data_IF_398183679701
#
_entry.id   IF_398183679701
#
_cell.length_a   1.000
_cell.length_b   1.000
_cell.length_c   1.000
_cell.angle_alpha   90.00
_cell.angle_beta   90.00
_cell.angle_gamma   90.00
#
_symmetry.space_group_name_H-M   'P 1'
#
loop_
_entity.id
_entity.type
_entity.pdbx_description
1 polymer ?
#
# COMPACT_ATOMS: atom_id res chain seq x y z
N UNK A 1 -18.68 17.70 5.50
CA UNK A 1 -17.53 19.09 5.53
C UNK A 1 -16.62 18.89 4.33
N UNK A 2 -16.88 19.89 3.32
CA UNK A 2 -16.00 19.57 1.80
C UNK A 2 -15.01 20.32 2.14
N UNK A 3 -13.87 19.79 1.59
CA UNK A 3 -12.46 20.40 1.76
C UNK A 3 -11.64 21.25 1.00
N UNK A 4 -12.04 22.76 0.84
CA UNK A 4 -11.97 23.36 0.04
C UNK A 4 -11.17 24.18 1.04
N UNK A 5 -9.64 24.58 0.39
CA UNK A 5 -8.35 25.12 0.90
C UNK A 5 -8.56 26.41 -0.33
N UNK A 6 -8.50 27.44 0.35
CA UNK A 6 -7.77 28.73 -0.84
C UNK A 6 -6.29 28.14 -1.40
N UNK A 7 -6.41 28.68 -2.65
CA UNK A 7 -5.18 28.87 -3.50
C UNK A 7 -4.45 30.11 -3.32
N UNK A 8 -3.37 30.31 -2.52
CA UNK A 8 -2.84 31.56 -2.82
C UNK A 8 -1.62 31.65 -1.79
N UNK A 9 -0.41 31.71 -2.09
CA UNK A 9 0.94 32.08 -1.63
C UNK A 9 1.61 31.12 -1.70
N UNK A 10 3.20 32.03 -1.89
CA UNK A 10 3.95 30.50 -2.13
C UNK A 10 4.43 30.48 -0.92
N UNK A 11 3.32 29.57 -0.06
CA UNK A 11 4.05 28.90 1.48
C UNK A 11 4.79 27.71 0.79
N UNK A 12 6.01 27.62 1.20
CA UNK A 12 6.50 26.41 1.72
C UNK A 12 5.70 25.48 1.83
N UNK A 13 5.30 24.39 0.69
CA UNK A 13 4.64 23.32 1.30
C UNK A 13 5.24 22.39 2.23
N UNK A 14 3.93 22.72 3.35
CA UNK A 14 4.34 21.73 4.72
C UNK A 14 4.41 20.19 4.33
N UNK A 15 5.25 19.49 4.90
CA UNK A 15 6.39 18.46 4.81
C UNK A 15 5.14 17.56 5.54
N UNK A 16 4.65 16.56 4.33
CA UNK A 16 3.12 15.64 5.26
C UNK A 16 3.68 14.64 5.78
N UNK A 17 2.38 14.44 7.22
CA UNK A 17 2.94 13.63 8.06
C UNK A 17 1.99 12.17 8.12
N UNK A 18 1.91 10.97 7.57
CA UNK A 18 1.46 9.65 7.42
C UNK A 18 1.73 8.91 8.37
N UNK A 19 0.96 8.59 8.96
CA UNK A 19 0.98 7.55 9.78
C UNK A 19 0.32 5.99 9.24
N UNK A 20 1.58 5.17 8.95
CA UNK A 20 1.42 4.15 8.59
C UNK A 20 1.14 2.90 9.41
N UNK A 21 0.01 2.02 9.40
CA UNK A 21 -0.56 1.14 10.77
C UNK A 21 -0.63 -0.45 9.83
N UNK A 22 0.43 -1.18 9.57
CA UNK A 22 0.82 -2.04 8.62
C UNK A 22 1.61 -3.53 9.23
N UNK A 23 1.82 -4.28 8.41
CA UNK A 23 2.70 -5.37 8.32
C UNK A 23 4.02 -5.16 8.12
N UNK A 24 5.03 -5.65 8.57
CA UNK A 24 6.46 -5.96 8.70
C UNK A 24 7.01 -6.98 7.86
N UNK A 25 7.57 -7.75 7.27
CA UNK A 25 7.80 -8.89 7.02
C UNK A 25 9.39 -9.36 6.20
N UNK A 26 10.18 -10.20 7.22
CA UNK A 26 10.90 -10.91 6.10
C UNK A 26 10.40 -11.56 4.41
N UNK A 27 10.88 -10.68 3.83
CA UNK A 27 10.55 -11.88 2.23
C UNK A 27 11.58 -12.99 1.94
N UNK A 28 11.41 -14.20 1.55
CA UNK A 28 12.33 -14.88 0.79
C UNK A 28 11.75 -15.33 0.05
N UNK A 29 12.79 -15.07 -1.67
CA UNK A 29 12.21 -15.73 -2.55
C UNK A 29 13.22 -16.43 -3.09
N UNK A 30 12.70 -17.58 -3.55
CA UNK A 30 13.57 -18.87 -3.90
C UNK A 30 12.97 -18.67 -5.32
N UNK A 31 13.88 -19.06 -6.58
CA UNK A 31 14.28 -18.29 -7.97
C UNK A 31 14.77 -20.05 -8.66
N UNK A 32 14.18 -20.22 -10.07
CA UNK A 32 14.56 -21.34 -10.67
C UNK A 32 13.97 -22.40 -10.61
N UNK A 33 12.95 -22.65 -9.45
CA UNK A 33 11.85 -23.79 -9.34
C UNK A 33 11.25 -24.06 -11.08
N UNK A 34 11.65 -25.29 -11.60
CA UNK A 34 10.95 -25.67 -12.76
C UNK A 34 9.67 -26.01 -12.69
N UNK A 35 9.06 -26.71 -11.14
CA UNK A 35 7.71 -26.92 -10.86
C UNK A 35 7.60 -26.89 -9.69
N UNK A 36 6.44 -27.03 -9.00
CA UNK A 36 5.90 -27.12 -7.55
C UNK A 36 6.16 -28.56 -7.81
N UNK A 37 6.87 -29.14 -5.96
CA UNK A 37 7.13 -29.91 -5.99
C UNK A 37 6.11 -31.18 -5.54
N UNK A 38 5.31 -32.12 -5.79
CA UNK A 38 4.73 -33.08 -5.56
C UNK A 38 4.38 -33.40 -3.63
N UNK A 39 4.08 -34.62 -3.36
CA UNK A 39 4.18 -35.16 -1.95
C UNK A 39 5.60 -35.88 -2.19
N UNK A 40 6.20 -35.68 -1.37
CA UNK A 40 7.63 -36.33 -1.33
C UNK A 40 9.13 -36.08 -2.03
N UNK A 41 8.49 -35.52 -2.89
CA UNK A 41 9.57 -34.49 -3.92
C UNK A 41 10.38 -33.57 -3.83
N UNK A 42 11.65 -33.43 -4.13
CA UNK A 42 12.66 -32.48 -4.06
C UNK A 42 12.97 -31.42 -5.16
N UNK A 43 12.35 -30.30 -5.46
CA UNK A 43 12.82 -29.43 -6.44
C UNK A 43 14.26 -28.75 -5.97
N UNK A 44 14.97 -28.51 -6.99
CA UNK A 44 16.00 -28.08 -6.63
C UNK A 44 15.83 -26.40 -7.30
N UNK A 45 16.42 -25.54 -6.76
CA UNK A 45 15.93 -23.71 -6.85
C UNK A 45 17.36 -23.37 -7.26
N UNK A 46 17.52 -22.48 -7.95
CA UNK A 46 18.65 -22.17 -8.84
C UNK A 46 19.74 -20.70 -7.64
N UNK A 47 18.49 -20.20 -6.80
CA UNK A 47 19.21 -18.84 -6.03
C UNK A 47 18.47 -18.91 -4.93
N UNK A 48 18.43 -17.98 -4.29
CA UNK A 48 17.59 -17.33 -3.25
C UNK A 48 17.82 -15.90 -3.00
N UNK A 49 16.81 -15.16 -2.34
CA UNK A 49 17.44 -13.82 -1.72
C UNK A 49 16.45 -13.47 -0.51
N UNK A 50 16.95 -12.73 0.30
CA UNK A 50 15.93 -12.00 1.34
C UNK A 50 15.87 -10.70 1.04
N UNK A 51 14.53 -10.18 0.97
CA UNK A 51 14.08 -8.66 0.87
C UNK A 51 13.21 -8.34 2.35
N UNK A 52 13.41 -6.78 2.55
CA UNK A 52 12.24 -6.30 3.46
C UNK A 52 11.05 -6.19 2.41
N UNK A 53 10.41 -6.37 3.61
CA UNK A 53 8.75 -6.18 2.68
C UNK A 53 7.75 -6.74 3.95
N UNK A 54 6.38 -6.56 3.49
CA UNK A 54 5.10 -6.43 4.17
C UNK A 54 4.75 -4.89 3.31
N UNK A 55 3.63 -5.23 3.74
CA UNK A 55 2.69 -3.76 2.83
C UNK A 55 2.91 -2.48 3.90
N UNK A 56 2.68 -2.49 5.31
CA UNK A 56 3.24 -1.32 6.08
C UNK A 56 4.49 -1.10 6.25
N UNK A 57 5.77 -1.35 5.57
CA UNK A 57 7.23 -1.46 5.74
C UNK A 57 7.16 -0.86 4.22
N UNK A 58 6.72 -1.43 3.13
CA UNK A 58 6.59 -0.80 2.22
C UNK A 58 6.45 0.55 1.22
N UNK A 59 5.06 0.87 2.46
CA UNK A 59 4.33 1.69 1.93
C UNK A 59 4.97 3.21 2.81
N UNK A 60 5.58 2.92 4.22
CA UNK A 60 6.23 3.91 4.82
C UNK A 60 7.37 4.33 4.28
N UNK A 61 8.04 3.12 3.32
CA UNK A 61 9.33 4.04 2.62
C UNK A 61 9.19 4.22 1.53
N UNK A 62 7.86 3.78 0.59
CA UNK A 62 7.08 5.11 -0.66
C UNK A 62 7.07 5.91 -0.26
N UNK A 63 6.61 6.69 1.33
CA UNK A 63 6.65 8.04 1.99
C UNK A 63 7.25 8.81 2.15
N UNK A 64 8.17 7.91 2.63
CA UNK A 64 9.63 8.73 2.98
C UNK A 64 10.69 8.58 1.63
N UNK A 65 10.41 7.88 0.61
CA UNK A 65 11.32 8.53 -0.65
C UNK A 65 10.23 9.30 -1.48
N UNK A 66 9.42 9.37 -1.58
CA UNK A 66 8.46 11.02 -1.94
C UNK A 66 8.06 11.93 -1.28
N UNK A 67 9.13 12.11 0.06
CA UNK A 67 9.16 13.46 0.76
C UNK A 67 8.29 13.57 2.12
N UNK A 68 7.81 12.33 2.47
CA UNK A 68 6.52 12.72 3.85
C UNK A 68 7.04 12.08 4.61
N UNK A 69 6.94 13.08 6.25
CA UNK A 69 7.17 11.75 7.38
C UNK A 69 6.45 11.10 7.70
N UNK A 70 6.93 9.63 7.37
CA UNK A 70 6.26 8.64 7.81
C UNK A 70 6.40 7.78 8.97
N UNK A 71 5.39 7.82 9.58
CA UNK A 71 5.78 7.44 10.98
C UNK A 71 4.66 5.41 11.33
N UNK A 72 5.56 4.76 11.23
CA UNK A 72 5.33 2.99 11.35
C UNK A 72 5.12 2.79 12.64
N UNK A 73 3.47 2.22 12.77
CA UNK A 73 2.82 1.37 14.05
C UNK A 73 2.57 -0.23 13.53
N UNK A 74 3.69 -0.89 13.94
CA UNK A 74 3.63 -2.34 13.48
C UNK A 74 4.00 -3.11 14.55
N UNK A 75 4.88 -4.59 14.09
CA UNK A 75 4.83 -5.24 15.43
C UNK A 75 5.86 -5.79 14.57
N UNK A 76 7.02 -6.86 15.23
CA UNK A 76 8.38 -7.68 14.78
C UNK A 76 8.19 -8.71 15.89
N UNK A 77 8.69 -9.59 15.78
CA UNK A 77 9.32 -10.47 16.61
C UNK A 77 10.46 -10.47 17.34
N UNK A 78 10.81 -10.22 18.56
CA UNK A 78 12.69 -10.93 18.62
C UNK A 78 13.36 -12.03 18.61
N UNK A 79 13.52 -11.65 17.18
CA UNK A 79 14.27 -12.45 16.06
C UNK A 79 15.31 -12.14 15.43
N UNK A 80 16.20 -11.97 14.66
CA UNK A 80 17.63 -11.91 13.77
C UNK A 80 16.36 -10.83 12.39
N UNK A 81 15.14 -11.40 11.99
CA UNK A 81 14.55 -11.15 10.99
C UNK A 81 14.15 -9.70 11.47
N UNK A 82 12.88 -9.23 12.81
CA UNK A 82 12.63 -8.25 13.36
C UNK A 82 14.02 -7.15 13.68
N UNK A 83 15.10 -7.54 13.69
CA UNK A 83 16.44 -6.77 13.83
C UNK A 83 16.35 -6.05 12.90
N UNK A 84 16.93 -6.73 11.75
CA UNK A 84 16.98 -6.37 10.45
C UNK A 84 16.30 -5.56 9.81
N UNK A 85 15.19 -5.73 10.05
CA UNK A 85 13.52 -5.07 9.67
C UNK A 85 13.82 -3.20 10.12
N UNK A 86 13.90 -3.60 11.34
CA UNK A 86 14.02 -2.07 12.34
C UNK A 86 15.53 -1.61 12.08
N UNK A 87 16.85 -1.98 11.87
CA UNK A 87 18.23 -1.07 11.08
C UNK A 87 17.38 -0.90 9.82
N UNK A 88 16.98 -1.58 8.99
CA UNK A 88 16.45 -1.16 7.46
C UNK A 88 15.65 0.32 7.66
N UNK A 89 14.52 0.21 8.23
CA UNK A 89 13.70 0.85 8.70
C UNK A 89 14.22 2.27 8.62
N UNK A 90 15.08 2.14 10.19
CA UNK A 90 16.17 3.59 10.56
C UNK A 90 17.08 3.83 9.40
N UNK A 91 17.63 3.35 8.59
CA UNK A 91 18.39 3.39 7.09
C UNK A 91 17.56 4.36 6.33
N UNK A 92 16.41 4.05 6.59
CA UNK A 92 15.31 5.18 5.47
C UNK A 92 14.59 6.06 5.64
N UNK A 93 14.80 6.43 6.81
CA UNK A 93 14.77 8.00 8.06
C UNK A 93 13.22 7.37 8.68
N UNK A 94 12.65 6.32 8.70
CA UNK A 94 11.56 5.81 9.45
C UNK A 94 11.12 6.50 10.93
N UNK A 95 10.06 7.00 10.94
CA UNK A 95 10.06 6.84 12.38
C UNK A 95 9.25 5.90 12.97
N UNK A 96 9.88 5.01 13.40
CA UNK A 96 9.63 3.31 14.08
C UNK A 96 9.59 3.72 15.75
N UNK A 97 9.28 4.81 16.42
CA UNK A 97 9.02 4.83 17.61
C UNK A 97 7.79 4.24 18.04
N UNK A 98 7.48 3.59 17.26
CA UNK A 98 5.54 3.07 17.39
C UNK A 98 5.68 1.62 17.49
N UNK A 99 6.93 1.00 16.66
CA UNK A 99 7.31 -0.42 16.27
C UNK A 99 7.40 -1.32 17.38
N UNK A 100 6.78 -2.10 17.49
CA UNK A 100 6.60 -2.74 18.52
C UNK A 100 7.48 -4.49 18.84
N UNK A 101 8.16 -5.14 19.73
CA UNK A 101 8.44 -6.11 19.93
C UNK A 101 7.85 -7.07 20.42
N UNK A 102 7.43 -7.98 20.05
CA UNK A 102 6.60 -9.45 20.59
C UNK A 102 7.91 -10.49 20.81
N UNK A 103 7.87 -11.00 22.04
CA UNK A 103 8.91 -12.12 22.22
C UNK A 103 8.26 -13.53 22.32
N UNK A 104 7.13 -13.43 21.92
CA UNK A 104 6.38 -15.13 21.71
C UNK A 104 6.00 -15.16 20.35
N UNK A 105 5.74 -14.36 19.45
CA UNK A 105 6.11 -14.27 18.17
C UNK A 105 6.84 -14.32 17.33
N UNK A 106 7.27 -14.95 16.61
CA UNK A 106 7.92 -15.00 14.96
C UNK A 106 7.77 -13.49 14.43
N UNK A 107 9.21 -12.55 13.59
CA UNK A 107 8.60 -11.96 12.81
C UNK A 107 8.22 -12.25 11.72
N UNK A 108 6.76 -11.66 10.93
CA UNK A 108 6.25 -11.50 9.84
C UNK A 108 7.28 -12.57 8.33
N UNK A 109 6.37 -13.08 7.52
CA UNK A 109 7.30 -13.37 6.30
C UNK A 109 6.67 -14.30 5.26
N UNK A 110 7.21 -13.92 4.39
CA UNK A 110 6.42 -13.98 2.96
C UNK A 110 7.50 -15.06 2.22
N UNK A 111 7.03 -16.37 1.69
CA UNK A 111 8.10 -17.50 0.84
C UNK A 111 7.44 -16.80 -0.41
N UNK A 112 8.36 -16.79 -1.14
CA UNK A 112 8.12 -16.34 -2.97
C UNK A 112 8.77 -17.64 -3.69
N UNK A 113 7.80 -18.19 -4.21
CA UNK A 113 8.41 -19.33 -5.51
C UNK A 113 8.30 -19.01 -6.52
N UNK A 114 9.43 -18.26 -7.03
CA UNK A 114 9.28 -17.49 -8.47
C UNK A 114 10.07 -18.71 -9.64
N UNK A 115 9.38 -19.14 -10.40
CA UNK A 115 9.69 -19.94 -11.56
C UNK A 115 10.10 -19.43 -12.64
N UNK A 116 10.92 -20.29 -13.68
CA UNK A 116 11.63 -20.01 -14.93
C UNK A 116 10.64 -19.09 -15.89
N UNK A 117 9.50 -18.92 -15.83
CA UNK A 117 8.31 -18.16 -16.62
C UNK A 117 8.13 -16.73 -15.80
N UNK A 118 8.83 -16.27 -14.54
CA UNK A 118 8.02 -15.42 -13.88
C UNK A 118 7.12 -15.39 -13.07
N UNK A 119 6.34 -16.55 -12.98
CA UNK A 119 4.85 -16.39 -12.42
C UNK A 119 5.60 -17.25 -10.57
N UNK A 120 4.69 -16.52 -9.54
CA UNK A 120 5.12 -17.28 -8.23
C UNK A 120 4.05 -17.49 -7.78
N UNK A 121 4.63 -18.21 -6.35
CA UNK A 121 3.98 -18.57 -5.36
C UNK A 121 3.94 -18.01 -4.13
N UNK A 122 3.12 -17.48 -3.31
CA UNK A 122 2.91 -17.10 -2.10
C UNK A 122 3.08 -17.91 -0.62
N UNK A 123 3.53 -17.97 -0.13
CA UNK A 123 3.31 -18.35 1.37
C UNK A 123 3.87 -17.78 2.58
N UNK A 124 2.46 -16.88 2.97
CA UNK A 124 2.27 -16.20 4.03
C UNK A 124 2.43 -16.78 5.76
N UNK A 125 3.39 -16.12 6.50
CA UNK A 125 3.41 -16.55 7.86
C UNK A 125 3.60 -14.90 8.16
N UNK A 126 2.26 -14.93 8.65
CA UNK A 126 1.85 -13.40 9.59
C UNK A 126 2.26 -13.11 10.40
N UNK A 127 2.93 -13.93 11.50
CA UNK A 127 3.71 -13.81 13.00
C UNK A 127 3.43 -13.00 13.82
N UNK A 128 4.37 -11.74 14.21
CA UNK A 128 4.19 -11.08 14.80
C UNK A 128 3.48 -9.80 14.65
N UNK A 129 2.80 -9.25 13.19
CA UNK A 129 1.92 -8.79 12.63
C UNK A 129 0.10 -9.60 12.86
N UNK A 130 0.45 -10.60 13.22
CA UNK A 130 -1.07 -10.43 14.28
C UNK A 130 -1.50 -10.68 15.02
N UNK A 131 -0.32 -9.96 15.33
CA UNK A 131 -0.47 -9.79 17.59
C UNK A 131 -0.62 -8.44 17.60
N UNK A 132 -0.41 -7.30 16.88
CA UNK A 132 -1.04 -5.72 17.01
C UNK A 132 -2.31 -5.64 17.14
N UNK A 133 -2.25 -5.16 18.30
CA UNK A 133 -3.70 -4.43 18.93
C UNK A 133 -3.35 -2.83 19.16
N UNK A 134 -4.86 -2.35 19.28
CA UNK A 134 -4.98 -1.15 18.82
C UNK A 134 -5.13 -0.39 20.27
N UNK A 135 -4.28 -0.89 21.09
CA UNK A 135 -3.83 -0.50 22.45
C UNK A 135 -3.34 0.49 22.42
N UNK A 136 -3.37 2.05 22.98
CA UNK A 136 -2.36 3.11 23.01
C UNK A 136 -2.60 3.88 21.87
N UNK A 137 -3.30 3.46 20.61
CA UNK A 137 -3.56 3.77 19.13
C UNK A 137 -4.40 5.58 19.19
N UNK A 138 -4.98 5.82 19.78
CA UNK A 138 -5.02 6.78 20.23
C UNK A 138 -4.08 8.09 21.04
N UNK A 139 -3.74 7.84 21.94
CA UNK A 139 -2.25 8.41 22.37
C UNK A 139 -1.57 8.51 21.19
N UNK A 140 -1.14 7.97 20.39
CA UNK A 140 -0.11 7.66 18.96
C UNK A 140 -0.86 8.71 18.45
N UNK A 141 -2.11 8.76 17.78
CA UNK A 141 -2.61 9.83 17.33
C UNK A 141 -2.82 10.69 17.36
N UNK A 142 -3.16 11.49 18.82
CA UNK A 142 -2.98 12.74 19.25
C UNK A 142 -1.63 13.03 19.01
N UNK A 143 -0.73 12.15 19.45
CA UNK A 143 0.87 12.95 19.89
C UNK A 143 1.71 13.22 18.31
N UNK A 144 1.13 12.22 17.07
CA UNK A 144 1.90 11.96 15.80
C UNK A 144 1.20 13.13 15.17
N UNK A 145 -0.04 13.62 15.35
CA UNK A 145 -1.16 14.18 14.62
C UNK A 145 -0.56 14.08 13.33
N UNK A 146 -0.73 12.99 12.82
CA UNK A 146 -0.40 12.47 11.35
C UNK A 146 -1.79 13.60 10.14
N UNK A 147 -1.44 14.03 9.29
CA UNK A 147 -2.23 14.88 7.86
C UNK A 147 -3.38 13.73 7.66
N UNK A 148 -2.71 12.21 7.77
CA UNK A 148 -3.81 10.85 7.52
C UNK A 148 -3.41 9.55 7.78
N UNK A 149 -4.04 9.01 8.25
CA UNK A 149 -3.66 7.52 8.57
C UNK A 149 -3.75 6.42 7.03
N UNK A 150 -2.93 5.75 6.96
CA UNK A 150 -2.50 4.71 5.56
C UNK A 150 -2.52 3.22 6.47
N UNK A 151 -3.64 2.40 6.05
CA UNK A 151 -3.37 1.45 6.81
C UNK A 151 -4.07 -0.08 5.51
N UNK A 152 -3.51 -1.04 6.13
CA UNK A 152 -3.44 -2.22 5.11
C UNK A 152 -4.36 -3.53 6.46
N UNK A 153 -4.58 -4.68 5.58
CA UNK A 153 -5.33 -5.87 6.70
C UNK A 153 -4.67 -6.72 6.61
N UNK A 154 -3.17 -6.76 6.78
CA UNK A 154 -2.21 -7.46 7.12
C UNK A 154 -2.09 -7.78 9.09
N UNK A 155 -2.92 -7.61 9.24
CA UNK A 155 -2.95 -7.50 10.76
C UNK A 155 -4.24 -7.97 11.22
N UNK A 156 -4.64 -8.09 12.54
CA UNK A 156 -6.18 -8.20 12.99
C UNK A 156 -7.23 -7.53 12.72
N UNK A 157 -8.25 -8.42 12.05
CA UNK A 157 -9.55 -6.91 11.45
C UNK A 157 -9.72 -6.29 12.34
N UNK A 158 -10.09 -6.92 13.53
CA UNK A 158 -10.24 -5.80 15.23
C UNK A 158 -9.45 -4.92 15.09
N UNK A 159 -7.72 -4.73 14.87
CA UNK A 159 -7.15 -3.71 15.43
C UNK A 159 -7.15 -2.85 14.22
N UNK A 160 -7.58 -3.08 12.57
CA UNK A 160 -8.13 -2.03 11.55
C UNK A 160 -9.28 -1.47 12.07
N UNK A 161 -9.77 -2.34 12.37
CA UNK A 161 -11.82 -1.47 12.40
C UNK A 161 -11.56 -0.39 13.74
N UNK A 162 -10.63 -0.80 14.69
CA UNK A 162 -10.46 0.50 15.97
C UNK A 162 -9.74 1.35 15.51
N UNK A 163 -8.51 0.91 15.07
CA UNK A 163 -7.73 2.12 14.29
C UNK A 163 -8.51 3.25 13.33
N UNK A 164 -9.42 2.51 12.88
CA UNK A 164 -10.64 3.77 11.84
C UNK A 164 -11.44 4.54 12.50
N UNK A 165 -11.94 3.83 13.40
CA UNK A 165 -12.70 3.95 14.43
C UNK A 165 -12.36 5.78 15.34
N UNK A 166 -11.05 5.10 15.80
CA UNK A 166 -10.44 6.68 16.68
C UNK A 166 -10.22 7.36 15.84
N UNK A 167 -9.49 7.00 14.61
CA UNK A 167 -9.12 8.55 13.49
C UNK A 167 -10.37 8.77 13.53
N UNK A 168 -11.08 8.40 12.78
CA UNK A 168 -12.49 9.02 12.55
C UNK A 168 -13.02 9.99 14.02
N UNK A 169 -12.97 9.47 14.88
CA UNK A 169 -13.40 10.26 16.12
C UNK A 169 -12.40 11.69 16.70
N UNK A 170 -11.20 11.51 15.76
CA UNK A 170 -10.07 12.43 15.82
C UNK A 170 -10.16 12.98 15.12
N UNK A 171 -11.21 13.40 13.91
CA UNK A 171 -11.16 13.71 12.16
C UNK A 171 -10.42 13.36 11.98
N UNK A 172 -9.38 12.44 11.45
CA UNK A 172 -8.13 12.32 11.36
C UNK A 172 -8.33 11.47 9.88
N UNK A 173 -8.26 11.13 8.47
CA UNK A 173 -8.76 10.81 7.34
C UNK A 173 -8.00 9.56 7.18
N UNK A 174 -8.70 8.85 6.83
CA UNK A 174 -7.76 7.16 6.64
C UNK A 174 -8.20 6.49 5.23
N UNK A 175 -6.94 6.25 4.77
CA UNK A 175 -7.06 4.97 3.59
C UNK A 175 -6.59 4.25 4.05
N UNK A 176 -7.71 2.90 3.10
CA UNK A 176 -7.32 1.71 3.63
C UNK A 176 -6.75 0.78 2.13
N UNK A 177 -6.07 0.26 2.22
CA UNK A 177 -5.53 -0.43 1.23
C UNK A 177 -6.26 -1.90 1.21
N UNK A 178 -6.97 -2.60 0.53
CA UNK A 178 -7.94 -3.75 0.41
C UNK A 178 -7.30 -4.87 0.79
N UNK A 179 -5.89 -4.91 0.91
CA UNK A 179 -4.89 -6.07 0.89
C UNK A 179 -4.85 -6.61 2.46
N UNK A 180 -4.89 -7.74 2.23
CA UNK A 180 -4.46 -9.02 1.80
C UNK A 180 -5.61 -9.36 0.93
N UNK A 181 -5.78 -10.36 0.26
CA UNK A 181 -7.03 -11.02 -0.45
C UNK A 181 -8.28 -11.64 0.21
N UNK A 182 -8.95 -11.06 1.07
CA UNK A 182 -10.27 -11.77 2.11
C UNK A 182 -10.77 -10.86 2.08
N UNK A 183 -12.10 -11.25 2.40
CA UNK A 183 -13.26 -10.48 2.62
C UNK A 183 -13.80 -9.01 3.85
N UNK A 184 -14.09 -8.14 3.33
CA UNK A 184 -13.63 -7.03 4.51
C UNK A 184 -15.24 -6.72 4.77
N UNK A 185 -15.09 -6.47 5.95
CA UNK A 185 -16.48 -5.91 6.62
C UNK A 185 -17.00 -4.43 6.47
N UNK A 186 -17.05 -4.35 5.28
CA UNK A 186 -17.36 -2.93 4.58
C UNK A 186 -18.04 -1.68 5.45
N UNK A 187 -19.50 -2.42 6.49
CA UNK A 187 -19.91 -2.25 7.42
C UNK A 187 -19.32 -1.35 7.95
N UNK A 188 -18.34 -1.67 8.63
CA UNK A 188 -17.51 -1.42 9.79
C UNK A 188 -16.35 -0.06 9.24
N UNK A 189 -16.16 0.42 8.01
CA UNK A 189 -15.70 1.44 7.41
C UNK A 189 -16.26 2.46 7.29
N UNK A 190 -17.09 2.49 7.56
CA UNK A 190 -18.49 3.77 6.64
C UNK A 190 -17.90 4.92 7.09
N UNK A 191 -17.57 5.76 5.45
CA UNK A 191 -17.46 7.09 5.67
C UNK A 191 -15.86 7.32 5.97
N UNK A 192 -15.36 6.16 5.54
CA UNK A 192 -14.01 6.23 5.44
C UNK A 192 -13.25 7.21 3.92
N UNK A 193 -11.94 7.94 4.10
CA UNK A 193 -11.87 8.48 2.93
C UNK A 193 -11.35 7.55 2.13
N UNK A 194 -10.77 6.78 2.02
CA UNK A 194 -10.42 6.00 0.36
C UNK A 194 -10.30 4.33 1.11
N UNK A 195 -11.06 3.80 0.03
CA UNK A 195 -10.41 1.98 0.09
C UNK A 195 -9.98 1.94 -1.48
N UNK A 196 -8.99 1.25 -2.14
CA UNK A 196 -7.82 0.85 -2.68
C UNK A 196 -7.68 -0.66 -2.58
N UNK A 197 -8.62 -1.65 -3.63
CA UNK A 197 -8.17 -3.13 -3.52
C UNK A 197 -7.78 -2.92 -5.01
N UNK A 198 -6.84 -4.15 -5.16
CA UNK A 198 -6.48 -4.43 -6.74
C UNK A 198 -7.60 -5.72 -7.06
N UNK A 199 -7.26 -5.97 -8.18
CA UNK A 199 -8.28 -7.52 -8.90
C UNK A 199 -8.92 -8.60 -7.98
N UNK A 200 -7.85 -9.07 -7.58
CA UNK A 200 -7.91 -10.09 -6.28
C UNK A 200 -9.00 -9.83 -4.94
N UNK A 201 -8.34 -8.29 -4.32
CA UNK A 201 -8.73 -8.09 -3.19
C UNK A 201 -10.43 -7.20 -4.20
N UNK A 202 -10.77 -6.99 -4.45
CA UNK A 202 -11.97 -6.56 -5.30
C UNK A 202 -12.97 -7.81 -5.34
N UNK A 203 -12.51 -8.60 -5.79
CA UNK A 203 -13.14 -10.01 -6.58
C UNK A 203 -13.67 -10.12 -4.86
N UNK A 204 -12.63 -10.48 -4.10
CA UNK A 204 -12.54 -11.32 -2.42
C UNK A 204 -13.66 -10.45 -2.05
N UNK A 205 -13.77 -9.08 -2.13
CA UNK A 205 -14.87 -8.18 -1.09
C UNK A 205 -16.18 -8.25 -1.92
N UNK A 206 -16.22 -8.12 -2.93
CA UNK A 206 -17.56 -7.94 -3.93
C UNK A 206 -18.07 -8.89 -4.52
N UNK A 207 -16.86 -9.97 -4.80
CA UNK A 207 -17.73 -11.19 -5.74
C UNK A 207 -17.81 -10.88 -7.17
N UNK A 208 -17.26 -9.61 -7.21
CA UNK A 208 -17.30 -9.41 -8.76
C UNK A 208 -16.27 -9.27 -9.39
N UNK A 209 -16.09 -10.19 -10.73
CA UNK A 209 -14.63 -9.96 -11.19
C UNK A 209 -14.89 -8.77 -12.22
N UNK A 210 -13.64 -8.26 -12.24
CA UNK A 210 -12.99 -6.79 -12.80
C UNK A 210 -12.68 -7.73 -14.06
N UNK A 211 -13.31 -7.14 -15.37
CA UNK A 211 -12.21 -7.47 -16.37
C UNK A 211 -12.43 -6.11 -17.20
N UNK A 212 -13.28 -5.64 -17.07
CA UNK A 212 -13.33 -4.12 -18.04
C UNK A 212 -14.14 -3.53 -17.12
N UNK A 213 -14.23 -1.91 -17.70
CA UNK A 213 -14.86 -0.87 -17.52
C UNK A 213 -16.07 -0.94 -16.29
N UNK A 214 -17.13 -1.75 -17.10
CA UNK A 214 -18.36 -1.77 -16.51
C UNK A 214 -18.24 -2.71 -15.21
N UNK A 215 -17.56 -3.73 -15.27
CA UNK A 215 -17.34 -4.55 -14.09
C UNK A 215 -16.49 -4.11 -12.98
N UNK A 216 -15.74 -3.19 -13.45
CA UNK A 216 -14.99 -2.18 -12.58
C UNK A 216 -15.96 -1.37 -11.71
N UNK A 217 -16.87 -0.55 -12.45
CA UNK A 217 -17.77 0.40 -12.55
C UNK A 217 -19.13 -0.55 -11.12
N UNK A 218 -19.51 -1.68 -11.67
CA UNK A 218 -20.31 -2.19 -10.31
C UNK A 218 -19.77 -2.68 -9.25
N UNK A 219 -18.30 -2.91 -9.27
CA UNK A 219 -17.96 -3.35 -7.82
C UNK A 219 -17.13 -2.68 -7.13
N UNK A 220 -16.97 -0.95 -7.48
CA UNK A 220 -16.96 0.11 -7.36
C UNK A 220 -18.21 0.58 -6.11
N UNK A 221 -19.30 0.57 -7.27
CA UNK A 221 -20.08 1.28 -6.53
C UNK A 221 -21.06 0.09 -5.14
N UNK A 222 -20.71 -1.38 -5.44
CA UNK A 222 -20.56 -1.99 -4.35
C UNK A 222 -20.07 -2.03 -2.91
N UNK A 223 -18.71 -1.63 -3.39
CA UNK A 223 -18.03 -0.97 -2.43
C UNK A 223 -18.86 0.11 -1.58
N UNK A 224 -19.02 1.30 -2.37
CA UNK A 224 -19.32 2.61 -1.99
C UNK A 224 -20.63 2.63 -1.71
N UNK A 225 -21.87 1.42 -1.73
CA UNK A 225 -22.80 1.13 -0.88
C UNK A 225 -22.80 1.09 -0.06
N UNK A 226 -21.31 0.20 0.21
CA UNK A 226 -21.30 -0.73 1.57
C UNK A 226 -20.80 0.24 2.55
N UNK A 227 -19.74 0.46 2.20
CA UNK A 227 -18.94 1.77 3.11
C UNK A 227 -18.67 3.00 3.37
N UNK A 228 -19.69 3.32 2.43
CA UNK A 228 -19.93 4.78 1.44
C UNK A 228 -18.21 6.08 1.71
N UNK A 229 -17.46 5.28 1.23
CA UNK A 229 -16.21 6.34 1.22
C UNK A 229 -16.26 7.50 0.50
N UNK A 230 -15.35 8.17 0.73
CA UNK A 230 -15.21 9.73 -0.27
C UNK A 230 -14.95 8.74 -1.41
N UNK A 231 -13.97 8.05 -2.08
CA UNK A 231 -13.45 7.59 -3.22
C UNK A 231 -13.62 5.97 -2.86
N UNK A 232 -13.49 5.39 -4.07
CA UNK A 232 -13.19 3.66 -4.22
C UNK A 232 -12.37 3.81 -5.52
N UNK A 233 -11.02 3.35 -5.51
CA UNK A 233 -10.20 3.50 -6.45
C UNK A 233 -9.27 1.61 -6.68
N UNK A 234 -10.01 1.57 -7.93
CA UNK A 234 -9.43 0.13 -8.24
C UNK A 234 -8.45 -0.02 -8.69
N UNK A 235 -7.67 -0.60 -8.16
CA UNK A 235 -5.84 -1.03 -8.54
C UNK A 235 -6.22 -2.11 -10.12
N UNK A 236 -5.55 -1.66 -11.09
CA UNK A 236 -6.17 -2.34 -12.06
C UNK A 236 -4.79 -3.26 -13.27
N UNK A 237 -3.69 -3.20 -12.59
CA UNK A 237 -2.28 -3.70 -13.34
C UNK A 237 -2.34 -2.72 -14.13
N UNK A 238 -1.81 -3.57 -15.47
CA UNK A 238 -1.27 -2.55 -16.62
C UNK A 238 -2.56 -1.93 -17.07
N UNK A 239 -3.84 -1.43 -16.54
CA UNK A 239 -4.77 -0.90 -17.50
C UNK A 239 -4.67 0.36 -16.65
N UNK A 240 -4.08 0.75 -14.96
CA UNK A 240 -3.98 1.97 -14.63
C UNK A 240 -5.05 1.62 -13.42
N UNK A 241 -5.72 2.53 -12.97
CA UNK A 241 -6.48 2.58 -11.74
C UNK A 241 -8.24 3.07 -12.16
N UNK A 242 -9.31 2.50 -11.69
CA UNK A 242 -10.61 2.61 -11.49
C UNK A 242 -10.71 3.70 -10.54
N UNK A 243 -11.36 4.98 -10.64
CA UNK A 243 -11.74 6.02 -9.27
C UNK A 243 -13.44 5.71 -9.36
N UNK A 244 -13.83 6.16 -8.73
CA UNK A 244 -15.43 6.33 -8.34
C UNK A 244 -15.56 6.94 -6.93
N UNK A 245 -16.56 8.11 -7.03
CA UNK A 245 -16.61 9.05 -6.15
C UNK A 245 -18.26 9.21 -5.63
N UNK A 246 -19.02 7.72 -6.17
CA UNK A 246 -20.62 7.85 -5.71
C UNK A 246 -21.56 8.62 -6.73
N UNK A 247 -21.13 9.07 -7.85
CA UNK A 247 -21.39 9.66 -8.52
C UNK A 247 -20.59 9.61 -9.97
N UNK A 248 -19.42 9.42 -9.85
CA UNK A 248 -18.39 9.20 -11.45
C UNK A 248 -17.77 8.25 -11.06
N UNK A 249 -17.80 7.30 -12.48
CA UNK A 249 -16.40 6.97 -12.44
C UNK A 249 -15.64 7.03 -13.43
N UNK A 250 -14.20 6.80 -13.33
CA UNK A 250 -13.28 7.15 -14.31
C UNK A 250 -12.14 6.11 -14.55
N UNK A 251 -11.67 5.97 -15.49
CA UNK A 251 -10.49 5.13 -15.54
C UNK A 251 -9.44 6.16 -16.24
N UNK A 252 -7.92 5.96 -14.82
CA UNK A 252 -7.07 6.27 -15.34
C UNK A 252 -5.78 5.27 -16.06
N UNK A 253 -5.64 5.61 -17.14
CA UNK A 253 -4.92 4.40 -17.91
C UNK A 253 -3.29 4.76 -16.69
N UNK A 254 -2.83 3.55 -16.97
CA UNK A 254 -1.41 3.37 -16.79
C UNK A 254 -0.62 4.12 -17.41
N UNK A 255 0.83 4.45 -17.29
CA UNK A 255 1.67 4.99 -17.98
C UNK A 255 2.52 3.71 -18.80
N UNK A 256 2.83 3.18 -19.91
CA UNK A 256 3.46 2.07 -20.78
C UNK A 256 4.65 2.15 -20.24
N UNK A 257 5.21 1.06 -19.67
CA UNK A 257 6.45 0.66 -19.13
C UNK A 257 6.35 -0.87 -19.09
N UNK A 258 8.20 -1.30 -19.64
CA UNK A 258 8.84 -2.50 -19.59
C UNK A 258 8.14 -2.73 -18.05
N UNK A 259 7.39 -4.24 -17.58
CA UNK A 259 7.14 -4.59 -16.47
C UNK A 259 8.40 -5.89 -15.66
N UNK A 260 9.05 -5.46 -15.04
CA UNK A 260 9.85 -6.34 -14.47
C UNK A 260 10.17 -7.08 -13.22
N UNK A 261 9.66 -6.40 -12.84
CA UNK A 261 8.83 -7.14 -11.00
C UNK A 261 7.88 -5.93 -10.26
N UNK A 262 6.53 -6.69 -10.45
CA UNK A 262 5.19 -6.06 -9.77
C UNK A 262 5.47 -5.50 -8.34
N UNK A 263 6.40 -6.13 -7.56
CA UNK A 263 6.40 -6.06 -6.15
C UNK A 263 6.47 -4.39 -5.65
N UNK A 264 6.03 -4.44 -4.07
CA UNK A 264 5.44 -3.30 -4.11
C UNK A 264 4.78 -1.75 -4.70
N UNK A 265 4.45 -2.47 -5.88
CA UNK A 265 3.82 -1.22 -7.17
C UNK A 265 2.35 -1.07 -6.70
N UNK A 266 1.55 -1.66 -6.19
CA UNK A 266 0.46 -1.32 -5.28
C UNK A 266 0.53 -0.67 -4.00
N UNK A 267 1.63 -0.59 -3.08
CA UNK A 267 2.31 -0.07 -1.98
C UNK A 267 3.03 1.03 -2.04
N UNK A 268 3.40 1.42 -3.80
CA UNK A 268 4.12 2.38 -4.24
C UNK A 268 2.67 3.71 -4.70
N UNK A 269 2.04 3.00 -4.94
CA UNK A 269 0.45 3.89 -5.20
C UNK A 269 0.18 4.04 -4.32
N UNK A 270 -0.67 3.58 -3.71
CA UNK A 270 -1.28 4.15 -2.38
C UNK A 270 -0.59 5.11 -1.56
N UNK A 271 0.75 4.87 -1.18
CA UNK A 271 1.56 5.90 -0.61
C UNK A 271 1.96 7.36 -1.36
N UNK A 272 1.81 6.90 -2.65
CA UNK A 272 1.58 7.91 -3.80
C UNK A 272 0.58 8.95 -3.70
N UNK A 273 -0.86 8.27 -3.74
CA UNK A 273 -1.73 9.29 -3.62
C UNK A 273 -2.02 9.78 -1.81
N UNK A 274 -1.74 8.66 -1.26
CA UNK A 274 -1.74 9.92 0.32
C UNK A 274 -0.88 11.13 0.10
N UNK A 275 0.50 11.05 -0.04
CA UNK A 275 1.28 12.08 -0.43
C UNK A 275 1.13 13.08 -1.27
N UNK A 276 0.39 13.29 -2.07
CA UNK A 276 -0.35 14.15 -3.23
C UNK A 276 -1.32 14.62 -2.67
N UNK A 277 -2.41 13.75 -1.32
CA UNK A 277 -3.51 14.63 -1.48
C UNK A 277 -2.91 15.08 0.17
N UNK A 278 -2.00 14.88 1.09
CA UNK A 278 -1.84 15.74 2.11
C UNK A 278 -0.91 17.04 1.82
N UNK A 279 -0.51 17.08 0.34
CA UNK A 279 0.10 18.15 -0.23
C UNK A 279 -0.93 19.45 -0.67
N UNK A 280 -2.37 18.74 -0.56
CA UNK A 280 -3.47 19.97 -0.85
C UNK A 280 -4.00 19.23 -2.37
N UNK A 281 -3.18 18.32 -3.37
CA UNK A 281 -3.30 17.85 -4.67
C UNK A 281 -5.19 17.17 -4.73
N UNK A 282 -5.59 17.32 -6.08
CA UNK A 282 -6.95 16.85 -6.52
C UNK A 282 -6.73 14.99 -6.57
N UNK A 283 -7.60 14.91 -6.29
CA UNK A 283 -7.90 13.16 -6.56
C UNK A 283 -7.17 12.75 -7.69
N UNK A 284 -7.49 13.08 -8.80
CA UNK A 284 -6.97 12.95 -10.35
C UNK A 284 -5.73 12.93 -10.55
N UNK A 285 -4.91 13.99 -9.73
CA UNK A 285 -3.67 14.27 -10.31
C UNK A 285 -2.78 13.44 -9.22
N UNK A 286 -3.31 13.37 -7.94
CA UNK A 286 -2.59 12.09 -7.06
C UNK A 286 -2.79 10.74 -7.97
N UNK A 287 -4.21 10.33 -8.48
CA UNK A 287 -3.92 9.09 -9.12
C UNK A 287 -2.89 8.80 -10.67
N UNK A 288 -2.84 10.24 -11.34
CA UNK A 288 -1.84 10.40 -12.15
C UNK A 288 -0.38 10.27 -11.65
N UNK A 289 0.22 11.18 -10.71
CA UNK A 289 0.92 11.22 -9.75
C UNK A 289 1.50 9.24 -9.56
N UNK A 290 0.17 8.82 -8.61
CA UNK A 290 0.58 7.23 -8.38
C UNK A 290 0.71 6.77 -9.70
N UNK A 291 0.17 6.23 -10.54
CA UNK A 291 0.51 5.74 -11.93
C UNK A 291 1.90 5.72 -12.49
N UNK A 292 2.72 6.64 -12.54
CA UNK A 292 4.19 7.38 -12.58
C UNK A 292 4.68 6.44 -11.97
N UNK A 293 4.52 6.44 -10.29
CA UNK A 293 5.19 5.65 -9.44
C UNK A 293 5.54 4.59 -9.52
N UNK A 294 4.05 4.25 -9.78
CA UNK A 294 3.93 2.56 -10.47
C UNK A 294 4.91 1.98 -11.28
N UNK A 295 4.42 2.72 -12.33
CA UNK A 295 5.51 2.68 -13.25
C UNK A 295 6.98 1.92 -13.39
N UNK A 296 7.83 3.23 -12.77
CA UNK A 296 9.09 3.29 -12.51
C UNK A 296 8.98 2.29 -11.70
N UNK A 297 8.16 1.81 -10.43
CA UNK A 297 8.32 0.55 -9.23
C UNK A 297 8.61 -0.51 -10.46
N UNK A 298 7.44 -0.77 -11.12
CA UNK A 298 7.57 -2.78 -11.44
C UNK A 298 8.47 -2.16 -13.22
N UNK A 299 9.42 -0.98 -12.95
CA UNK A 299 10.49 -1.22 -14.28
C UNK A 299 11.47 -1.67 -13.39
N UNK A 300 11.96 -2.09 -12.18
CA UNK A 300 12.77 -1.66 -11.35
C UNK A 300 12.52 -3.86 -10.87
N UNK A 301 14.13 -4.31 -10.06
CA UNK A 301 13.63 -5.39 -9.26
C UNK A 301 13.47 -4.97 -8.21
N UNK A 302 13.29 -5.79 -7.66
CA UNK A 302 12.99 -5.87 -6.00
C UNK A 302 12.05 -5.07 -5.13
N UNK A 303 11.37 -5.03 -4.02
CA UNK A 303 10.89 -4.20 -3.24
C UNK A 303 10.94 -2.32 -3.18
N UNK A 304 11.92 -3.18 -1.93
CA UNK A 304 11.96 -1.36 -1.57
C UNK A 304 12.98 -0.27 -2.36
N UNK A 305 13.72 -1.13 -3.14
CA UNK A 305 14.57 -0.60 -4.40
C UNK A 305 14.03 -0.22 -5.20
N UNK A 306 13.17 -0.58 -5.94
CA UNK A 306 11.92 -0.24 -6.76
C UNK A 306 11.46 1.07 -6.79
N UNK A 307 11.32 1.65 -5.71
CA UNK A 307 10.47 2.49 -5.12
C UNK A 307 11.12 3.37 -5.47
N UNK A 308 9.90 4.86 -6.35
CA UNK A 308 10.79 5.87 -6.70
C UNK A 308 11.09 6.89 -5.99
N UNK A 309 11.57 7.75 -6.11
CA UNK A 309 11.81 9.37 -5.56
C UNK A 309 10.36 10.23 -5.78
N UNK A 310 10.31 11.62 -5.46
CA UNK A 310 9.71 12.48 -6.13
C UNK A 310 9.84 13.08 -7.12
N UNK A 311 10.94 13.35 -7.50
CA UNK A 311 11.86 13.79 -8.31
C UNK A 311 11.81 13.15 -9.63
N UNK A 312 12.06 11.85 -9.44
CA UNK A 312 11.89 10.60 -10.91
C UNK A 312 10.92 10.72 -11.08
N UNK A 313 9.36 10.53 -10.05
CA UNK A 313 8.15 10.57 -10.41
C UNK A 313 7.47 11.76 -11.43
N UNK A 314 8.11 13.52 -10.69
CA UNK A 314 7.99 14.16 -11.94
C UNK A 314 8.44 14.44 -12.73
N UNK A 315 9.61 14.00 -12.89
CA UNK A 315 10.66 13.55 -14.29
C UNK A 315 9.99 12.61 -15.59
N UNK A 316 9.22 11.83 -14.80
CA UNK A 316 8.53 10.99 -16.43
C UNK A 316 7.27 11.37 -16.32
N UNK A 317 6.64 12.67 -15.18
CA UNK A 317 5.23 12.71 -15.82
C UNK A 317 5.29 14.10 -16.99
N UNK A 318 6.96 14.79 -16.29
CA UNK A 318 6.73 15.87 -17.42
C UNK A 318 7.04 15.29 -19.04
N UNK A 319 7.65 14.15 -19.02
CA UNK A 319 8.49 14.01 -20.40
C UNK A 319 7.25 13.18 -20.84
N UNK A 320 6.17 12.81 -19.97
CA UNK A 320 5.07 12.20 -20.75
C UNK A 320 3.62 13.00 -20.96
N UNK A 321 3.89 14.47 -20.27
CA UNK A 321 2.87 15.67 -21.09
C UNK A 321 3.41 15.96 -22.11
N UNK A 322 4.77 15.83 -22.25
CA UNK A 322 5.65 16.41 -23.56
C UNK A 322 5.16 15.36 -24.91
N UNK A 323 5.20 14.31 -24.65
CA UNK A 323 4.85 13.63 -25.59
C UNK A 323 3.80 13.31 -26.15
N UNK A 324 2.31 13.86 -25.29
CA UNK A 324 1.08 14.07 -26.20
C UNK A 324 0.83 15.26 -26.96
N UNK A 325 1.47 16.19 -26.16
CA UNK A 325 2.17 17.59 -27.05
C UNK A 325 2.24 17.85 -28.56
N UNK A 326 2.78 16.39 -28.64
CA UNK A 326 3.18 16.15 -30.27
C UNK A 326 2.84 15.31 -31.08
#
# INVERSE_FOLDING_TARGET
MRYQKKVGGSEKLKTPKVLVVGSLNMDLTLYGAEKVPAFGELVQCSNYAYALGGKGANQAVALTKLGAEAVLVGRVGDDRNGKLLIDALKCHEINIKHVQINREAQTGMAVICADSTGKSRLYGIPGANMTLAADGMQEILKEEKPDMVLMQLEMPMQTAIETFQIAKTLGIPVFLDGGPTMKVPLEKFREIMIISPNEAETFAITGIQVTDTATAHRAAEYIFQNAAPQYVILKLGEHGAYLYDGEHGELYPALKTKAVDSTAAGDTFNAAICFRLCQGESIAKSIAFANAAAAITVSRKGALLSIPTETEVASLLSDYEKEKEL
#
